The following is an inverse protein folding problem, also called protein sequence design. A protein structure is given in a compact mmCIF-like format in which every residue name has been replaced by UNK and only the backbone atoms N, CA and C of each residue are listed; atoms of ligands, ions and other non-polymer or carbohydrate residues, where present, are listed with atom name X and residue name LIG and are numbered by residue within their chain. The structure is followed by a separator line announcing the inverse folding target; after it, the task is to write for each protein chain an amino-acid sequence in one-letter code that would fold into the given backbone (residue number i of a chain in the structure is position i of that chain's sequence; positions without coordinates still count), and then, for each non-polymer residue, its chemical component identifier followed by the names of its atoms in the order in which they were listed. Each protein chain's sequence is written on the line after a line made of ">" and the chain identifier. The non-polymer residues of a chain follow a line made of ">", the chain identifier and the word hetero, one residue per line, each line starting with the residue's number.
data_IF_076487366140
#
_entry.id   IF_076487366140
#
_cell.length_a   1.000
_cell.length_b   1.000
_cell.length_c   1.000
_cell.angle_alpha   90.00
_cell.angle_beta   90.00
_cell.angle_gamma   90.00
#
_symmetry.space_group_name_H-M   'P 1'
#
loop_
_entity.id
_entity.type
_entity.pdbx_description
1 polymer ?
#
# COMPACT_ATOMS: atom_id res chain seq x y z
N UNK A 1 -6.42 11.40 -13.12
CA UNK A 1 -6.50 10.18 -14.00
C UNK A 1 -5.61 9.27 -12.89
N UNK A 2 -6.26 7.86 -12.80
CA UNK A 2 -5.35 6.76 -12.28
C UNK A 2 -4.43 6.31 -13.18
N UNK A 3 -3.28 5.99 -12.31
CA UNK A 3 -2.12 5.34 -12.93
C UNK A 3 -2.05 3.91 -12.21
N UNK A 4 -1.68 3.17 -13.31
CA UNK A 4 -1.70 1.39 -12.57
C UNK A 4 -0.15 1.08 -12.89
N UNK A 5 0.45 0.71 -12.25
CA UNK A 5 1.76 -0.01 -12.18
C UNK A 5 1.25 -1.61 -12.45
N UNK A 6 2.04 -2.53 -12.45
CA UNK A 6 1.99 -4.20 -12.65
C UNK A 6 3.40 -4.67 -11.91
N UNK A 7 3.27 -5.06 -11.30
CA UNK A 7 4.32 -5.94 -10.47
C UNK A 7 4.10 -7.42 -10.32
N UNK A 8 5.17 -8.18 -9.58
CA UNK A 8 5.33 -9.61 -9.51
C UNK A 8 4.56 -10.45 -10.84
N UNK A 9 5.36 -10.09 -12.27
CA UNK A 9 5.08 -10.70 -13.18
C UNK A 9 3.68 -10.63 -13.31
N UNK A 10 3.35 -9.38 -13.15
CA UNK A 10 1.67 -9.20 -13.81
C UNK A 10 0.15 -9.71 -12.87
N UNK A 11 1.08 -9.97 -11.64
CA UNK A 11 0.08 -10.81 -10.82
C UNK A 11 -0.51 -9.63 -10.14
N UNK A 12 0.06 -8.85 -9.74
CA UNK A 12 0.13 -7.57 -9.01
C UNK A 12 -0.71 -6.00 -9.49
N UNK A 13 -1.37 -5.85 -9.23
CA UNK A 13 -1.77 -4.13 -9.59
C UNK A 13 -1.60 -3.35 -8.64
N UNK A 14 -1.38 -2.47 -9.00
CA UNK A 14 -1.00 -1.13 -7.82
C UNK A 14 -1.80 -0.08 -8.80
N UNK A 15 -2.77 0.27 -8.03
CA UNK A 15 -3.44 1.61 -8.88
C UNK A 15 -3.08 2.89 -7.56
N UNK A 16 -2.99 4.16 -8.42
CA UNK A 16 -3.01 5.53 -7.44
C UNK A 16 -3.70 6.55 -8.03
N UNK A 17 -4.40 6.87 -7.51
CA UNK A 17 -4.78 7.94 -7.94
C UNK A 17 -4.79 9.13 -7.55
N UNK A 18 -4.01 9.99 -7.93
CA UNK A 18 -3.71 11.42 -7.49
C UNK A 18 -4.17 12.30 -7.01
N UNK A 19 -3.96 12.70 -5.83
CA UNK A 19 -5.30 13.27 -4.80
C UNK A 19 -4.73 14.63 -4.19
N UNK A 20 -4.95 15.91 -4.76
CA UNK A 20 -4.37 17.17 -4.16
C UNK A 20 -4.80 17.36 -2.53
N UNK A 21 -4.33 17.41 -1.94
CA UNK A 21 -4.61 17.72 -0.05
C UNK A 21 -4.34 19.58 -0.24
N UNK A 22 -3.10 20.17 0.25
CA UNK A 22 -3.05 21.37 0.31
C UNK A 22 -1.74 21.94 0.37
N UNK A 23 -1.70 23.13 -0.56
CA UNK A 23 -0.23 23.83 -0.89
C UNK A 23 0.21 22.89 -1.68
N UNK A 24 -0.33 22.19 -2.67
CA UNK A 24 0.38 21.65 -3.60
C UNK A 24 0.82 20.01 -3.74
N UNK A 25 0.76 19.58 -2.05
CA UNK A 25 0.61 18.65 -1.77
C UNK A 25 -0.02 17.65 -2.56
N UNK A 26 0.33 16.57 -2.90
CA UNK A 26 -0.16 15.15 -4.10
C UNK A 26 0.18 13.70 -2.53
N UNK A 27 -1.46 13.22 -2.57
CA UNK A 27 -0.61 11.73 -2.02
C UNK A 27 -1.31 11.08 -3.53
N UNK A 28 -0.41 9.77 -3.28
CA UNK A 28 -0.76 8.76 -4.42
C UNK A 28 -0.96 7.57 -3.11
N UNK A 29 -2.23 7.36 -3.23
CA UNK A 29 -2.91 6.18 -1.84
C UNK A 29 -3.00 5.00 -2.69
N UNK A 30 -2.33 3.86 -2.42
CA UNK A 30 -2.79 2.42 -3.49
C UNK A 30 -3.81 2.19 -3.21
N UNK A 31 -4.57 1.40 -4.09
CA UNK A 31 -5.18 0.48 -4.18
C UNK A 31 -4.10 -0.93 -4.92
N UNK A 32 -4.36 -1.99 -4.01
CA UNK A 32 -3.49 -2.96 -4.34
C UNK A 32 -4.08 -4.42 -4.83
N UNK A 33 -4.54 -4.74 -5.67
CA UNK A 33 -5.27 -6.24 -6.17
C UNK A 33 -4.45 -7.31 -6.97
N UNK A 34 -4.89 -8.58 -6.40
CA UNK A 34 -3.92 -9.58 -6.72
C UNK A 34 -4.75 -9.66 -8.01
N UNK A 35 -4.79 -9.86 -9.51
CA UNK A 35 -4.98 -10.19 -11.05
C UNK A 35 -5.32 -11.84 -10.64
N UNK A 36 -4.16 -12.22 -10.50
CA UNK A 36 -4.68 -13.58 -10.59
C UNK A 36 -6.20 -14.07 -9.40
N UNK A 37 -6.48 -13.96 -8.43
CA UNK A 37 -7.34 -13.94 -8.04
C UNK A 37 -8.86 -13.29 -7.68
N UNK A 38 -8.63 -12.02 -8.58
CA UNK A 38 -9.52 -11.15 -8.72
C UNK A 38 -9.84 -10.27 -7.37
N UNK A 39 -8.67 -10.17 -6.08
CA UNK A 39 -9.27 -9.98 -5.00
C UNK A 39 -8.26 -8.48 -4.56
N UNK A 40 -9.21 -7.73 -4.04
CA UNK A 40 -8.56 -6.30 -3.06
C UNK A 40 -7.74 -7.06 -2.07
N UNK A 41 -6.23 -7.17 -1.84
CA UNK A 41 -5.51 -6.68 -1.16
C UNK A 41 -5.18 -5.82 0.21
N UNK A 42 -5.51 -4.61 -0.92
CA UNK A 42 -5.80 -3.65 0.56
C UNK A 42 -5.95 -2.34 -0.75
N UNK A 43 -6.76 -1.37 0.21
CA UNK A 43 -7.74 -0.11 -0.66
C UNK A 43 -7.03 0.87 0.64
N UNK A 44 -6.18 1.90 0.01
CA UNK A 44 -6.24 2.97 0.80
C UNK A 44 -6.39 4.12 0.48
N UNK A 45 -6.81 3.98 -0.82
CA UNK A 45 -7.18 5.55 -1.85
C UNK A 45 -7.78 6.43 -1.42
N UNK A 46 -8.66 6.18 -0.10
CA UNK A 46 -9.18 7.44 0.63
C UNK A 46 -8.58 7.89 1.89
N UNK A 47 -7.54 7.05 2.09
CA UNK A 47 -6.94 7.52 3.32
C UNK A 47 -6.25 8.86 3.08
N UNK A 48 -5.51 8.97 4.52
CA UNK A 48 -3.90 9.55 4.65
C UNK A 48 -3.04 9.20 4.27
N UNK A 49 -2.84 8.01 3.91
CA UNK A 49 -1.23 6.90 3.39
C UNK A 49 -1.00 7.51 1.89
N UNK A 50 0.40 7.50 1.78
CA UNK A 50 1.14 7.83 0.87
C UNK A 50 2.29 6.57 0.19
N UNK A 51 1.67 6.09 -0.86
CA UNK A 51 2.77 5.49 -1.52
C UNK A 51 3.94 5.69 -1.91
N UNK A 52 5.02 5.93 -0.97
CA UNK A 52 6.68 6.73 -1.47
C UNK A 52 7.51 5.87 -2.66
N UNK A 53 7.08 4.36 -2.40
CA UNK A 53 8.07 3.45 -2.87
C UNK A 53 7.51 2.19 -3.40
N UNK A 54 8.17 0.97 -4.30
CA UNK A 54 7.61 -0.53 -3.99
C UNK A 54 8.97 -0.43 -3.89
N UNK A 55 9.68 -1.84 -3.09
CA UNK A 55 10.85 -2.55 -3.21
C UNK A 55 10.87 -3.92 -2.95
N UNK A 56 11.67 -4.74 -2.59
CA UNK A 56 12.03 -5.97 -2.52
C UNK A 56 11.52 -6.87 -2.70
N UNK A 57 11.04 -6.72 -4.51
CA UNK A 57 9.95 -7.49 -5.60
C UNK A 57 10.64 -8.52 -5.81
N UNK A 58 9.65 -9.65 -5.60
CA UNK A 58 9.90 -11.60 -5.94
C UNK A 58 8.49 -11.49 -6.48
N UNK A 59 8.86 -13.15 -7.26
CA UNK A 59 7.03 -13.40 -7.47
C UNK A 59 6.04 -13.67 -7.03
N UNK A 60 6.34 -13.31 -5.34
CA UNK A 60 5.02 -13.79 -4.37
C UNK A 60 5.05 -13.17 -3.65
N UNK A 61 5.97 -11.56 -3.57
CA UNK A 61 5.80 -10.65 -2.70
C UNK A 61 6.77 -9.14 -2.76
N UNK A 62 6.14 -8.60 -2.64
CA UNK A 62 6.30 -6.55 -2.73
C UNK A 62 6.34 -5.56 -1.46
N UNK A 63 7.16 -5.33 -0.79
CA UNK A 63 7.12 -4.28 -0.16
C UNK A 63 6.76 -2.69 -0.51
N UNK A 64 6.12 -2.62 0.26
CA UNK A 64 5.32 -0.83 0.06
C UNK A 64 5.89 0.04 1.05
N UNK A 65 6.43 0.98 0.67
CA UNK A 65 6.98 1.84 1.80
C UNK A 65 5.73 2.98 1.81
N UNK A 66 5.21 3.27 2.77
CA UNK A 66 4.24 4.56 2.73
C UNK A 66 4.05 5.74 3.98
N UNK A 67 3.56 6.55 3.72
CA UNK A 67 3.95 7.23 4.69
C UNK A 67 2.61 7.83 4.84
N UNK A 68 2.59 8.57 6.28
CA UNK A 68 1.11 9.55 6.89
C UNK A 68 1.65 10.92 6.59
N UNK A 69 0.43 11.20 6.03
CA UNK A 69 0.31 12.97 5.56
C UNK A 69 -0.96 13.36 6.77
N UNK A 70 -0.41 14.74 7.08
CA UNK A 70 0.40 15.40 6.68
C UNK A 70 1.77 14.80 7.41
N UNK A 71 3.00 15.67 7.10
CA UNK A 71 4.16 14.67 7.28
C UNK A 71 5.03 15.57 8.27
N UNK A 72 5.32 14.61 9.63
CA UNK A 72 6.38 14.71 10.08
C UNK A 72 6.56 13.50 10.93
N UNK A 73 5.66 12.16 10.29
CA UNK A 73 5.66 10.83 11.06
C UNK A 73 7.01 9.89 10.06
N UNK A 74 7.23 9.12 10.59
CA UNK A 74 8.32 8.45 9.89
C UNK A 74 7.51 7.33 8.42
N UNK A 75 8.45 6.45 7.59
CA UNK A 75 7.65 6.23 6.58
C UNK A 75 7.83 4.20 7.30
N UNK A 76 6.44 3.80 6.95
CA UNK A 76 6.63 2.43 7.43
C UNK A 76 6.74 1.60 5.82
N UNK A 77 7.18 -0.03 5.99
CA UNK A 77 7.29 -0.74 5.34
C UNK A 77 5.70 -2.14 5.81
N UNK A 78 5.05 -2.17 4.56
CA UNK A 78 3.83 -2.92 4.53
C UNK A 78 4.35 -4.05 3.42
N UNK A 79 4.36 -5.48 3.78
CA UNK A 79 4.72 -6.42 3.01
C UNK A 79 3.66 -6.66 2.56
N UNK A 80 3.44 -7.30 0.83
CA UNK A 80 2.21 -7.81 0.44
C UNK A 80 2.40 -9.09 -0.13
N UNK A 81 2.47 -10.24 0.63
CA UNK A 81 2.33 -11.31 0.12
C UNK A 81 1.22 -12.02 -0.54
N UNK A 82 1.72 -12.05 -2.06
CA UNK A 82 1.30 -13.10 -2.70
C UNK A 82 0.91 -14.65 -2.48
N UNK A 83 1.78 -15.50 -2.35
CA UNK A 83 2.00 -16.93 -1.87
C UNK A 83 0.20 -16.77 -0.97
N UNK A 84 0.15 -16.37 0.61
CA UNK A 84 -1.06 -16.72 0.60
C UNK A 84 -2.06 -15.46 1.03
N UNK A 85 -2.11 -14.21 0.53
CA UNK A 85 -2.63 -13.18 0.42
C UNK A 85 -2.87 -12.12 1.33
N UNK A 86 -1.56 -12.25 2.66
CA UNK A 86 -1.63 -11.37 3.79
C UNK A 86 -0.82 -10.07 3.52
N UNK A 87 -1.24 -9.34 4.40
CA UNK A 87 -0.47 -7.98 4.72
C UNK A 87 0.40 -8.57 5.70
N UNK A 88 1.65 -8.10 5.84
CA UNK A 88 2.72 -7.70 7.01
C UNK A 88 2.81 -6.50 7.35
N UNK A 89 3.24 -6.14 8.82
CA UNK A 89 3.62 -5.49 9.00
C UNK A 89 4.49 -5.29 10.27
N UNK A 90 5.77 -4.87 10.28
CA UNK A 90 6.82 -5.48 10.79
C UNK A 90 6.85 -7.32 11.04
N UNK A 91 6.60 -8.02 10.26
CA UNK A 91 6.32 -9.46 10.00
C UNK A 91 4.68 -10.00 10.63
N UNK A 92 3.79 -8.98 11.23
CA UNK A 92 2.74 -9.44 11.96
C UNK A 92 1.61 -9.16 10.69
N UNK A 93 0.68 -10.41 11.02
CA UNK A 93 -0.17 -10.29 9.69
C UNK A 93 -1.01 -9.10 10.35
N UNK A 94 -1.54 -8.42 9.19
CA UNK A 94 -3.22 -7.45 9.18
C UNK A 94 -4.14 -7.48 8.82
N UNK A 95 -5.33 -7.79 9.13
CA UNK A 95 -6.25 -7.84 8.11
C UNK A 95 -6.54 -6.14 7.49
N UNK A 96 -6.62 -6.68 5.89
CA UNK A 96 -7.36 -5.71 5.18
C UNK A 96 -8.55 -4.61 5.96
N UNK A 97 -9.27 -5.15 6.55
CA UNK A 97 -10.34 -4.06 7.21
C UNK A 97 -9.76 -3.34 8.54
N UNK A 98 -8.54 -3.54 9.20
CA UNK A 98 -8.26 -2.92 10.48
C UNK A 98 -6.62 -2.51 9.66
N UNK A 99 -6.07 -2.23 8.67
CA UNK A 99 -4.60 -1.70 7.95
C UNK A 99 -4.65 -0.70 8.26
N UNK A 100 -5.71 0.50 8.31
CA UNK A 100 -5.41 1.90 8.75
C UNK A 100 -5.14 2.10 9.84
N UNK A 101 -5.79 1.44 10.78
CA UNK A 101 -5.91 1.14 12.41
C UNK A 101 -4.28 0.95 13.03
N UNK A 102 -3.93 -0.14 12.00
CA UNK A 102 -2.77 -0.91 12.46
C UNK A 102 -1.22 0.17 12.20
N UNK A 103 -1.37 0.74 10.89
CA UNK A 103 -0.34 1.75 10.30
C UNK A 103 -0.48 2.63 11.32
N UNK A 104 -2.01 3.25 11.82
CA UNK A 104 -1.14 4.11 12.99
C UNK A 104 -0.85 3.63 14.17
N UNK A 105 -1.08 2.53 14.24
CA UNK A 105 -0.35 2.21 16.03
C UNK A 105 0.89 1.82 15.90
N UNK A 106 1.28 1.20 14.51
CA UNK A 106 3.11 1.40 14.20
C UNK A 106 3.67 3.06 14.00
N UNK A 107 2.67 3.93 14.38
CA UNK A 107 3.63 5.08 13.85
C UNK A 107 3.14 5.90 15.60
N UNK A 108 2.73 5.20 16.63
CA UNK A 108 2.49 5.83 18.04
C UNK A 108 3.97 5.31 18.77
#
# INVERSE_FOLDING_TARGET
>A
MSETTFHCNGRLAITVEPREMRMSHWLYAPLVVDQHRQQTLLDLSGSQWDLISTTNETAGAIDLLLRKYPGDKPTLILNVSLDDGRLRLDGRCVDPSGLEAALDLALS
#
